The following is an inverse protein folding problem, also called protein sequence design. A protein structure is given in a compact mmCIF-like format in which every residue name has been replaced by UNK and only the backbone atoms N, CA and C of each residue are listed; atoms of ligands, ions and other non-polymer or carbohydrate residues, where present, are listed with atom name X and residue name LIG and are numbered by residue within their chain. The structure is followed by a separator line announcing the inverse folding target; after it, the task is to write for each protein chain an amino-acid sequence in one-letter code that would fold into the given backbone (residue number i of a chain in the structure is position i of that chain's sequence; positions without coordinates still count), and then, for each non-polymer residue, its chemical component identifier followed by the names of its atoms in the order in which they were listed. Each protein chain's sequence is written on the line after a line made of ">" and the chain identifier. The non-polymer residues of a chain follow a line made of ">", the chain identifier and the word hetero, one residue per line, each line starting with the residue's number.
data_IF_833806682814
#
_entry.id   IF_833806682814
#
_cell.length_a   1.000
_cell.length_b   1.000
_cell.length_c   1.000
_cell.angle_alpha   90.00
_cell.angle_beta   90.00
_cell.angle_gamma   90.00
#
_symmetry.space_group_name_H-M   'P 1'
#
loop_
_entity.id
_entity.type
_entity.pdbx_description
1 polymer ?
#
# COMPACT_ATOMS: atom_id res chain seq x y z
N UNK A 1 33.79 -28.31 -21.87
CA UNK A 1 32.83 -27.88 -22.44
C UNK A 1 32.67 -26.71 -23.04
N UNK A 2 33.22 -26.56 -24.47
CA UNK A 2 33.65 -25.52 -25.10
C UNK A 2 32.32 -24.79 -25.68
N UNK A 3 31.64 -23.54 -24.59
CA UNK A 3 31.02 -22.43 -25.11
C UNK A 3 30.62 -22.15 -26.45
N UNK A 4 29.80 -22.53 -27.25
CA UNK A 4 29.71 -21.81 -28.32
C UNK A 4 29.70 -20.25 -27.79
N UNK A 5 29.64 -19.35 -27.94
CA UNK A 5 29.47 -17.80 -28.09
C UNK A 5 28.70 -17.10 -28.86
N UNK A 6 27.16 -17.11 -28.93
CA UNK A 6 26.70 -16.79 -30.06
C UNK A 6 26.76 -15.64 -30.19
N UNK A 7 27.33 -14.59 -31.28
CA UNK A 7 27.07 -13.26 -31.42
C UNK A 7 25.52 -12.78 -31.40
N UNK A 8 25.35 -12.06 -30.35
CA UNK A 8 24.03 -11.69 -30.07
C UNK A 8 23.85 -9.89 -30.67
N UNK A 9 23.06 -9.11 -31.34
CA UNK A 9 23.67 -7.59 -31.32
C UNK A 9 23.21 -7.22 -30.15
N UNK A 10 23.88 -5.86 -30.22
CA UNK A 10 24.56 -4.86 -29.14
C UNK A 10 22.86 -4.43 -28.89
N UNK A 11 22.31 -4.70 -28.10
CA UNK A 11 20.92 -3.66 -26.91
C UNK A 11 21.48 -2.82 -26.39
N UNK A 12 20.84 -1.36 -25.89
CA UNK A 12 21.48 -0.33 -25.18
C UNK A 12 20.63 -0.56 -23.73
N UNK A 13 19.83 -1.88 -23.55
CA UNK A 13 20.66 -2.38 -22.07
C UNK A 13 21.48 -2.88 -21.67
N UNK A 14 22.45 -3.06 -22.35
CA UNK A 14 23.93 -3.61 -22.13
C UNK A 14 24.65 -2.46 -21.82
N UNK A 15 24.28 -0.94 -22.25
CA UNK A 15 25.42 0.05 -22.33
C UNK A 15 25.23 0.64 -20.38
N UNK A 16 23.78 0.75 -20.07
CA UNK A 16 23.78 0.83 -18.64
C UNK A 16 23.96 0.46 -17.41
N UNK A 17 24.72 0.01 -16.53
CA UNK A 17 24.75 -0.63 -15.45
C UNK A 17 24.16 -1.93 -15.27
N UNK A 18 24.42 -2.50 -14.35
CA UNK A 18 23.35 -3.81 -14.41
C UNK A 18 22.26 -3.14 -14.27
N UNK A 19 21.20 -3.86 -15.22
CA UNK A 19 20.22 -3.66 -15.61
C UNK A 19 19.33 -4.18 -13.53
N UNK A 20 17.73 -4.15 -13.79
CA UNK A 20 17.20 -4.15 -12.32
C UNK A 20 17.88 -5.59 -12.06
N UNK A 21 17.52 -6.39 -13.02
CA UNK A 21 17.84 -7.80 -12.73
C UNK A 21 19.21 -8.53 -12.57
N UNK A 22 19.91 -7.99 -12.73
CA UNK A 22 21.91 -8.10 -12.66
C UNK A 22 22.31 -7.65 -11.68
N UNK A 23 21.82 -7.13 -10.43
CA UNK A 23 21.75 -7.04 -8.83
C UNK A 23 22.28 -8.79 -8.60
N UNK A 24 23.31 -8.80 -8.16
CA UNK A 24 23.64 -10.65 -7.76
C UNK A 24 23.47 -10.77 -6.39
N UNK A 25 22.81 -9.62 -5.80
CA UNK A 25 22.35 -9.45 -4.44
C UNK A 25 21.33 -10.77 -3.86
N UNK A 26 21.47 -11.25 -3.26
CA UNK A 26 20.37 -12.09 -2.23
C UNK A 26 19.55 -11.57 -1.99
N UNK A 27 18.04 -12.42 -2.52
CA UNK A 27 16.71 -11.88 -2.09
C UNK A 27 17.15 -11.23 -0.61
N UNK A 28 16.01 -10.62 -0.13
CA UNK A 28 16.40 -9.84 1.38
C UNK A 28 15.10 -10.23 1.93
N UNK A 29 13.87 -11.20 1.39
CA UNK A 29 12.56 -11.82 1.38
C UNK A 29 12.21 -12.88 1.01
N UNK A 30 11.99 -14.07 1.24
CA UNK A 30 11.65 -15.48 0.61
C UNK A 30 12.63 -16.51 1.20
N UNK A 31 12.64 -17.54 0.49
CA UNK A 31 13.59 -18.12 1.05
C UNK A 31 14.81 -18.62 0.24
N UNK A 32 15.89 -18.69 1.03
CA UNK A 32 17.11 -18.80 0.32
C UNK A 32 17.79 -19.45 -0.36
N UNK A 33 17.68 -19.37 -1.90
CA UNK A 33 18.69 -20.49 -3.09
C UNK A 33 16.69 -21.23 -3.87
N UNK A 34 16.07 -20.07 -3.67
CA UNK A 34 14.61 -20.45 -4.21
C UNK A 34 14.95 -20.51 -5.82
N UNK A 35 14.71 -21.58 -6.33
CA UNK A 35 14.76 -22.08 -7.70
C UNK A 35 13.50 -21.66 -8.18
N UNK A 36 13.69 -20.22 -9.17
CA UNK A 36 12.33 -19.39 -9.66
C UNK A 36 12.03 -20.17 -10.80
N UNK A 37 12.20 -21.19 -11.34
CA UNK A 37 11.38 -21.87 -12.55
C UNK A 37 10.36 -22.84 -11.83
N UNK A 38 10.06 -23.37 -10.40
CA UNK A 38 9.40 -23.48 -9.79
C UNK A 38 8.42 -23.35 -8.64
N UNK A 39 7.19 -23.61 -8.86
CA UNK A 39 6.31 -22.84 -7.35
C UNK A 39 7.10 -23.39 -6.20
N UNK A 40 6.94 -22.45 -5.00
CA UNK A 40 7.21 -22.66 -4.02
C UNK A 40 6.26 -21.76 -2.94
N UNK A 41 5.75 -22.59 -1.77
CA UNK A 41 4.71 -21.86 -0.79
C UNK A 41 6.13 -20.86 0.25
N UNK A 42 4.90 -19.51 0.90
CA UNK A 42 5.92 -19.19 1.93
C UNK A 42 6.67 -19.78 2.48
N UNK A 43 8.23 -19.51 2.70
CA UNK A 43 9.11 -20.23 3.55
C UNK A 43 8.53 -19.89 5.13
N UNK A 44 8.06 -18.38 5.62
CA UNK A 44 7.85 -17.80 6.30
C UNK A 44 6.21 -17.18 6.55
N UNK A 45 5.66 -17.61 7.62
CA UNK A 45 3.87 -16.97 7.67
C UNK A 45 4.18 -15.80 8.91
N UNK A 46 3.95 -14.46 8.65
CA UNK A 46 3.83 -14.00 9.75
C UNK A 46 2.92 -13.76 10.91
N UNK A 47 2.06 -15.26 11.43
CA UNK A 47 1.01 -15.49 12.06
C UNK A 47 0.62 -17.17 12.21
N UNK A 48 0.11 -17.74 13.14
CA UNK A 48 -0.51 -19.15 13.21
C UNK A 48 -1.71 -18.47 12.96
N UNK A 49 -2.60 -19.75 12.49
CA UNK A 49 -4.03 -19.33 12.20
C UNK A 49 -4.65 -18.74 13.25
N UNK A 50 -5.07 -17.65 13.66
CA UNK A 50 -5.53 -17.46 14.63
C UNK A 50 -7.10 -18.03 14.69
N UNK A 51 -6.85 -19.07 16.07
CA UNK A 51 -8.45 -20.10 16.10
C UNK A 51 -9.15 -18.86 16.20
N UNK A 52 -10.42 -19.17 15.82
CA UNK A 52 -11.98 -18.67 15.45
C UNK A 52 -12.16 -17.98 17.05
N UNK A 53 -11.36 -18.34 17.93
CA UNK A 53 -11.77 -17.54 19.51
C UNK A 53 -11.08 -16.34 20.02
N UNK A 54 -9.97 -16.29 18.94
CA UNK A 54 -9.10 -14.87 19.26
C UNK A 54 -9.75 -13.61 18.08
N UNK A 55 -10.73 -14.04 17.28
CA UNK A 55 -11.25 -13.55 16.84
C UNK A 55 -12.36 -12.61 17.41
N UNK A 56 -12.42 -12.11 18.28
CA UNK A 56 -12.94 -11.01 19.10
C UNK A 56 -13.69 -9.95 18.35
N UNK A 57 -15.19 -10.29 18.15
CA UNK A 57 -16.18 -9.28 16.74
C UNK A 57 -15.77 -8.12 17.13
N UNK A 58 -14.70 -7.64 16.70
CA UNK A 58 -14.41 -5.74 16.81
C UNK A 58 -13.43 -5.40 16.32
N UNK A 59 -13.19 -6.71 15.47
CA UNK A 59 -12.21 -6.00 13.97
C UNK A 59 -12.51 -4.83 13.11
N UNK A 60 -13.25 -4.05 13.21
CA UNK A 60 -13.16 -3.02 12.43
C UNK A 60 -12.83 -1.48 12.31
N UNK A 61 -12.13 -1.28 11.44
CA UNK A 61 -12.06 0.29 11.27
C UNK A 61 -12.91 1.23 11.59
N UNK A 62 -13.93 1.00 12.35
CA UNK A 62 -15.14 1.44 13.01
C UNK A 62 -14.19 2.92 13.60
N UNK A 63 -15.06 3.93 13.41
CA UNK A 63 -14.54 4.93 14.01
C UNK A 63 -14.44 4.89 15.93
N UNK A 64 -13.33 4.97 16.45
CA UNK A 64 -13.37 5.02 17.99
C UNK A 64 -14.30 5.87 18.45
N UNK A 65 -14.58 6.71 18.18
CA UNK A 65 -15.78 7.86 18.65
C UNK A 65 -16.98 7.94 18.26
N UNK A 66 -18.25 7.96 18.47
CA UNK A 66 -18.93 8.12 18.06
C UNK A 66 -18.96 9.42 17.11
N UNK A 67 -19.36 8.99 15.70
CA UNK A 67 -19.77 10.18 14.78
C UNK A 67 -20.86 10.54 14.62
N UNK A 68 -21.50 11.90 14.66
CA UNK A 68 -22.62 12.20 15.26
C UNK A 68 -23.59 12.55 14.23
N UNK A 69 -24.77 12.04 14.17
CA UNK A 69 -25.05 12.05 12.81
C UNK A 69 -25.58 12.69 11.90
N UNK A 70 -25.03 13.97 11.76
CA UNK A 70 -24.93 15.42 10.99
C UNK A 70 -23.32 15.02 10.20
N UNK A 71 -22.82 13.88 10.10
CA UNK A 71 -21.55 14.22 9.56
C UNK A 71 -21.26 13.14 8.34
N UNK A 72 -21.33 13.56 7.38
CA UNK A 72 -21.19 12.60 5.93
C UNK A 72 -19.98 12.56 5.62
N UNK A 73 -19.28 12.00 4.59
CA UNK A 73 -17.88 11.82 3.30
C UNK A 73 -17.63 13.59 2.88
N UNK A 74 -18.98 14.02 2.92
CA UNK A 74 -18.51 15.27 2.32
C UNK A 74 -18.45 16.83 3.29
N UNK A 75 -18.81 16.86 4.47
CA UNK A 75 -18.86 17.35 5.45
C UNK A 75 -20.44 17.31 6.44
N UNK A 76 -19.79 18.61 7.21
CA UNK A 76 -21.41 18.66 7.86
C UNK A 76 -22.44 18.71 6.87
N UNK A 77 -23.62 17.90 7.43
CA UNK A 77 -25.12 18.25 6.98
C UNK A 77 -26.12 18.83 8.11
N UNK A 78 -26.43 19.97 7.86
CA UNK A 78 -26.61 21.41 9.08
C UNK A 78 -27.73 22.02 7.90
N UNK A 79 -29.08 22.19 8.65
CA UNK A 79 -29.40 23.59 7.97
C UNK A 79 -28.87 24.44 8.17
N UNK A 80 -29.39 25.77 6.98
CA UNK A 80 -28.13 26.76 6.51
C UNK A 80 -28.38 27.73 7.96
N UNK A 81 -27.34 28.18 8.67
CA UNK A 81 -26.97 28.83 9.85
C UNK A 81 -27.28 30.45 9.33
N UNK A 82 -28.35 31.77 9.84
CA UNK A 82 -28.07 32.88 9.73
C UNK A 82 -27.21 33.60 10.88
N UNK A 83 -26.60 34.25 10.41
CA UNK A 83 -25.70 35.46 11.49
C UNK A 83 -26.84 36.93 11.16
N UNK A 84 -27.63 36.94 12.23
CA UNK A 84 -28.09 38.75 11.43
C UNK A 84 -26.83 39.66 12.52
N UNK A 85 -26.51 40.25 11.28
CA UNK A 85 -25.40 41.58 11.23
C UNK A 85 -25.44 42.40 11.47
N UNK A 86 -25.35 43.14 12.35
CA UNK A 86 -25.71 44.55 12.95
C UNK A 86 -25.57 45.74 11.39
N UNK A 87 -26.69 46.80 11.28
CA UNK A 87 -26.83 47.52 10.71
C UNK A 87 -24.93 48.73 10.59
N UNK A 88 -25.10 48.71 9.25
CA UNK A 88 -23.91 49.95 9.29
C UNK A 88 -24.43 51.30 9.52
N UNK A 89 -23.31 51.79 10.36
CA UNK A 89 -23.83 53.15 10.68
C UNK A 89 -23.79 54.06 9.54
N UNK A 90 -24.99 54.63 9.06
CA UNK A 90 -24.75 55.64 8.02
C UNK A 90 -24.31 56.99 8.57
N UNK A 91 -23.23 57.33 8.15
CA UNK A 91 -22.73 58.66 8.74
C UNK A 91 -23.59 59.71 7.52
N UNK A 92 -24.36 60.38 7.63
CA UNK A 92 -24.84 61.72 6.75
C UNK A 92 -23.90 62.92 7.66
#
# INVERSE_FOLDING_TARGET
>A
MEEVVRKRPIISAKERGPGPGRYGLPPTVGYMNHDFTKPSSPAYSFHSRMSSAMVSVDSSPGPKYHVGGQVTRFGRIESPSYSIKGRGRRIV
#
